data_IF_983176966989
#
_entry.id   IF_983176966989
#
_cell.length_a   1.000
_cell.length_b   1.000
_cell.length_c   1.000
_cell.angle_alpha   90.00
_cell.angle_beta   90.00
_cell.angle_gamma   90.00
#
_symmetry.space_group_name_H-M   'P 1'
#
loop_
_entity.id
_entity.type
_entity.pdbx_description
1 polymer ?
#
# COMPACT_ATOMS: atom_id res chain seq x y z
N UNK A 1 26.80 -36.48 5.14
CA UNK A 1 25.88 -35.91 6.05
C UNK A 1 25.57 -34.53 5.75
N UNK A 2 24.75 -33.85 5.09
CA UNK A 2 24.50 -32.06 5.25
C UNK A 2 24.24 -31.94 6.81
N UNK A 3 25.21 -31.34 7.23
CA UNK A 3 24.67 -30.44 8.87
C UNK A 3 23.22 -30.11 9.03
N UNK A 4 22.59 -30.31 9.70
CA UNK A 4 21.33 -29.94 9.77
C UNK A 4 21.60 -28.55 10.37
N UNK A 5 21.34 -27.59 9.44
CA UNK A 5 21.54 -25.88 9.60
C UNK A 5 19.88 -25.88 10.58
N UNK A 6 20.39 -25.98 11.94
CA UNK A 6 19.22 -25.62 13.38
C UNK A 6 19.27 -24.26 13.43
N UNK A 7 18.12 -23.61 13.08
CA UNK A 7 18.19 -22.12 12.31
C UNK A 7 17.64 -21.21 13.43
N UNK A 8 17.91 -21.80 14.50
CA UNK A 8 17.05 -20.97 15.99
C UNK A 8 17.96 -19.99 16.59
N UNK A 9 19.47 -20.04 15.85
CA UNK A 9 20.44 -18.82 16.19
C UNK A 9 20.28 -17.63 14.91
N UNK A 10 19.54 -17.44 13.81
CA UNK A 10 19.19 -16.81 13.25
C UNK A 10 18.40 -15.10 13.73
N UNK A 11 18.88 -14.05 14.31
CA UNK A 11 18.38 -13.24 14.52
C UNK A 11 17.95 -11.92 13.50
N UNK A 12 17.99 -12.79 12.26
CA UNK A 12 17.32 -11.40 11.21
C UNK A 12 16.12 -11.64 10.76
N UNK A 13 15.52 -10.82 10.28
CA UNK A 13 14.06 -10.88 9.79
C UNK A 13 14.36 -12.44 8.70
N UNK A 14 12.87 -12.80 8.27
CA UNK A 14 12.98 -13.51 6.90
C UNK A 14 13.27 -12.59 5.67
N UNK A 15 13.24 -13.47 4.63
CA UNK A 15 13.91 -13.13 3.12
C UNK A 15 13.18 -11.72 2.86
N UNK A 16 11.71 -12.49 2.61
CA UNK A 16 10.97 -11.07 1.88
C UNK A 16 10.75 -9.60 2.88
N UNK A 17 11.02 -10.01 4.31
CA UNK A 17 11.20 -8.59 5.28
C UNK A 17 12.24 -7.73 4.66
N UNK A 18 13.42 -8.63 4.38
CA UNK A 18 15.16 -7.88 3.76
C UNK A 18 14.63 -7.09 2.87
N UNK A 19 14.48 -7.96 2.18
CA UNK A 19 14.16 -7.70 0.70
C UNK A 19 13.57 -6.24 0.76
N UNK A 20 12.34 -6.14 1.12
CA UNK A 20 11.49 -4.98 0.90
C UNK A 20 12.32 -4.08 2.07
N UNK A 21 13.14 -4.21 3.31
CA UNK A 21 13.67 -3.05 3.47
C UNK A 21 15.06 -2.38 2.93
N UNK A 22 15.62 -3.31 2.31
CA UNK A 22 16.55 -2.76 1.15
C UNK A 22 16.37 -2.00 0.14
N UNK A 23 15.38 -2.50 -0.54
CA UNK A 23 14.39 -2.21 -1.89
C UNK A 23 13.89 -0.46 -1.59
N UNK A 24 13.25 -0.76 -0.16
CA UNK A 24 12.89 0.81 0.42
C UNK A 24 14.13 1.51 0.40
N UNK A 25 15.41 1.38 1.26
CA UNK A 25 16.59 1.94 1.27
C UNK A 25 16.94 2.11 -0.30
N UNK A 26 16.81 1.91 -1.56
CA UNK A 26 16.80 2.20 -2.35
C UNK A 26 16.16 2.78 -3.36
N UNK A 27 14.95 3.17 -2.99
CA UNK A 27 14.06 3.43 -3.36
C UNK A 27 14.23 5.03 -2.98
N UNK A 28 14.07 5.30 -1.28
CA UNK A 28 14.18 6.22 -1.08
C UNK A 28 15.56 7.49 -0.92
N UNK A 29 16.49 6.97 -1.45
CA UNK A 29 18.12 6.94 -1.87
C UNK A 29 17.87 7.64 -3.54
N UNK A 30 16.97 6.99 -4.10
CA UNK A 30 17.33 7.62 -5.49
C UNK A 30 17.08 9.01 -6.15
N UNK A 31 17.79 9.50 -6.85
CA UNK A 31 18.21 10.99 -7.12
C UNK A 31 16.63 11.21 -7.68
N UNK A 32 15.83 12.37 -7.29
CA UNK A 32 15.42 13.11 -8.29
C UNK A 32 15.61 14.64 -8.36
N UNK A 33 14.95 14.83 -9.18
CA UNK A 33 15.52 16.69 -9.36
C UNK A 33 14.81 17.80 -8.77
N UNK A 34 15.32 18.32 -8.40
CA UNK A 34 15.03 19.64 -6.93
C UNK A 34 14.76 20.54 -7.73
N UNK A 35 13.97 21.18 -8.08
CA UNK A 35 13.75 22.41 -9.53
C UNK A 35 13.98 23.54 -8.92
N UNK A 36 13.60 23.98 -7.34
CA UNK A 36 14.38 24.77 -6.95
C UNK A 36 15.47 25.18 -6.63
N UNK A 37 16.50 23.91 -6.33
CA UNK A 37 17.96 24.04 -6.26
C UNK A 37 18.41 24.00 -7.79
N UNK A 38 17.91 23.00 -9.20
CA UNK A 38 18.73 22.81 -10.32
C UNK A 38 19.37 21.94 -10.03
N UNK A 39 19.52 21.22 -8.70
CA UNK A 39 20.82 20.03 -8.51
C UNK A 39 19.59 18.88 -7.90
N UNK A 40 19.96 17.91 -8.02
CA UNK A 40 19.54 16.67 -7.70
C UNK A 40 19.28 16.17 -6.05
N UNK A 41 18.14 15.70 -5.24
CA UNK A 41 17.92 15.10 -3.97
C UNK A 41 17.38 13.65 -4.06
N UNK A 42 18.24 13.09 -3.16
CA UNK A 42 17.55 11.93 -2.71
C UNK A 42 15.59 11.88 -2.64
N UNK A 43 14.65 11.24 -3.53
CA UNK A 43 13.53 11.36 -3.53
C UNK A 43 13.01 11.30 -1.75
N UNK A 44 13.40 10.12 -0.77
CA UNK A 44 13.50 10.24 0.28
C UNK A 44 13.27 11.23 1.42
N UNK A 45 14.19 12.39 0.75
CA UNK A 45 14.33 13.54 1.55
C UNK A 45 13.85 14.60 1.47
N UNK A 46 13.01 14.31 1.17
CA UNK A 46 11.90 16.04 0.77
C UNK A 46 11.15 15.70 2.01
N UNK A 47 11.01 16.94 2.67
CA UNK A 47 10.33 17.35 3.97
C UNK A 47 8.84 17.16 3.63
N UNK A 48 8.41 17.51 2.47
CA UNK A 48 6.91 17.91 2.12
C UNK A 48 6.52 17.13 0.50
N UNK A 49 5.41 16.67 1.07
CA UNK A 49 5.25 15.51 0.06
C UNK A 49 3.73 14.62 0.40
N UNK A 50 3.48 14.17 -0.93
CA UNK A 50 2.40 13.19 -1.39
C UNK A 50 2.96 11.81 -1.97
N UNK A 51 2.21 10.80 -1.56
CA UNK A 51 2.58 9.40 -1.80
C UNK A 51 1.56 8.42 -1.94
N UNK A 52 1.69 7.41 -3.06
CA UNK A 52 0.63 6.54 -3.23
C UNK A 52 1.58 5.38 -3.20
N UNK A 53 0.69 4.38 -2.77
CA UNK A 53 1.10 2.84 -2.93
C UNK A 53 0.21 1.91 -4.05
N UNK A 54 0.77 1.28 -4.21
CA UNK A 54 0.64 0.06 -5.17
C UNK A 54 0.62 -1.20 -5.41
N UNK A 55 -0.59 -2.07 -5.39
CA UNK A 55 -0.82 -3.48 -5.53
C UNK A 55 0.14 -4.01 -6.81
N UNK A 56 0.41 -5.23 -6.46
CA UNK A 56 0.41 -6.11 -7.52
C UNK A 56 0.06 -6.36 -9.07
N UNK A 57 -1.26 -6.00 -9.24
CA UNK A 57 -2.08 -6.10 -10.49
C UNK A 57 -2.15 -3.89 -10.68
N UNK A 58 -0.90 -3.09 -10.41
CA UNK A 58 -1.24 -2.05 -10.45
C UNK A 58 -2.11 -1.16 -10.26
N UNK A 59 -2.84 -1.69 -9.05
CA UNK A 59 -3.80 -0.67 -8.23
C UNK A 59 -3.31 0.17 -6.76
N UNK A 60 -3.95 1.23 -7.01
CA UNK A 60 -3.68 2.41 -6.05
C UNK A 60 -4.16 2.13 -5.10
N UNK A 61 -3.83 1.36 -3.62
CA UNK A 61 -4.28 1.08 -2.55
C UNK A 61 -4.37 2.23 -1.30
N UNK A 62 -3.52 2.85 -1.39
CA UNK A 62 -3.13 4.07 -0.06
C UNK A 62 -2.64 5.07 -0.57
N UNK A 63 -3.00 6.87 -0.30
CA UNK A 63 -2.55 8.00 -0.51
C UNK A 63 -2.42 8.53 0.92
N UNK A 64 -1.24 8.97 1.66
CA UNK A 64 -0.88 9.57 2.42
C UNK A 64 -0.11 10.79 1.79
N UNK A 65 -0.25 11.77 2.68
CA UNK A 65 0.53 13.15 2.78
C UNK A 65 1.84 13.18 3.96
N UNK A 66 2.67 13.77 3.78
CA UNK A 66 3.61 13.68 5.42
C UNK A 66 4.60 15.73 4.69
N UNK A 67 4.68 16.10 6.06
CA UNK A 67 5.38 17.49 6.25
C UNK A 67 7.02 17.06 6.69
N UNK A 68 7.06 16.35 7.69
CA UNK A 68 7.61 15.65 8.39
C UNK A 68 8.91 14.86 7.48
N UNK A 69 9.05 13.78 6.65
CA UNK A 69 9.91 13.85 5.50
C UNK A 69 9.25 12.58 5.17
N UNK A 70 9.26 11.97 3.49
CA UNK A 70 8.94 11.36 2.83
C UNK A 70 9.23 9.73 3.21
N UNK A 71 11.00 9.97 3.44
CA UNK A 71 11.70 8.53 3.92
C UNK A 71 11.21 8.30 5.21
N UNK A 72 10.74 9.31 6.27
CA UNK A 72 10.20 9.17 7.72
C UNK A 72 9.07 8.52 7.69
N UNK A 73 7.64 9.03 6.67
CA UNK A 73 6.50 8.89 6.76
C UNK A 73 6.27 7.38 6.07
N UNK A 74 6.83 6.97 4.23
CA UNK A 74 6.67 5.71 4.25
C UNK A 74 7.49 4.53 4.95
N UNK A 75 8.50 4.54 5.74
CA UNK A 75 9.08 3.37 6.26
C UNK A 75 8.05 3.31 7.41
N UNK A 76 7.60 4.20 7.67
CA UNK A 76 6.93 3.84 9.34
C UNK A 76 5.71 3.33 8.75
N UNK A 77 4.84 3.23 7.65
CA UNK A 77 3.91 2.45 6.95
C UNK A 77 4.35 1.26 6.93
N UNK A 78 5.83 0.91 6.10
CA UNK A 78 5.90 -0.30 5.31
C UNK A 78 7.00 -1.12 6.42
N UNK A 79 7.71 -0.87 7.51
CA UNK A 79 8.83 -1.37 8.32
C UNK A 79 8.06 -1.52 9.63
N UNK A 80 7.02 -0.45 10.46
CA UNK A 80 6.55 -0.61 11.08
C UNK A 80 5.36 -0.67 11.15
N UNK A 81 4.95 -2.50 11.92
CA UNK A 81 3.19 -2.91 11.90
C UNK A 81 2.49 -1.89 12.89
N UNK A 82 3.03 -0.61 14.02
CA UNK A 82 2.56 0.41 14.82
C UNK A 82 1.69 1.20 14.14
N UNK A 83 1.90 2.01 12.64
CA UNK A 83 1.48 2.73 12.18
C UNK A 83 -0.41 2.82 12.29
N UNK A 84 -1.30 3.85 12.81
CA UNK A 84 -2.71 3.50 12.73
C UNK A 84 -3.31 2.60 11.47
N UNK A 85 -2.62 2.88 9.69
CA UNK A 85 -3.23 2.22 8.44
C UNK A 85 -2.75 0.90 8.66
N UNK A 86 -1.57 -0.04 9.32
CA UNK A 86 -1.05 -1.10 9.36
C UNK A 86 -2.01 -2.06 10.65
N UNK A 87 -1.12 -0.77 12.02
CA UNK A 87 -1.96 -1.44 13.21
C UNK A 87 -3.62 -1.80 13.07
N UNK A 88 -4.53 -1.26 12.37
CA UNK A 88 -5.90 -1.16 12.53
C UNK A 88 -6.27 -2.23 10.86
N UNK A 89 -5.10 -3.00 10.82
CA UNK A 89 -5.30 -3.85 9.68
C UNK A 89 -5.99 -3.08 8.04
N UNK A 90 -5.72 -1.67 8.41
CA UNK A 90 -6.23 -1.46 6.79
C UNK A 90 -5.71 -1.63 5.24
N UNK A 91 -4.60 -1.10 5.97
CA UNK A 91 -3.19 -1.99 4.90
C UNK A 91 -2.26 -2.84 5.04
N UNK A 92 -2.39 -4.09 4.13
CA UNK A 92 -1.34 -4.82 4.39
C UNK A 92 0.03 -4.56 3.64
N UNK A 93 1.28 -3.97 4.20
CA UNK A 93 2.72 -3.98 3.48
C UNK A 93 3.20 -4.99 2.85
N UNK A 94 2.95 -6.15 2.89
CA UNK A 94 3.34 -7.14 1.62
C UNK A 94 2.55 -7.34 0.47
N UNK A 95 1.13 -6.32 0.29
CA UNK A 95 0.48 -6.02 -1.04
C UNK A 95 1.27 -4.65 -1.56
N UNK A 96 1.86 -3.79 -1.07
CA UNK A 96 2.73 -2.66 -1.82
C UNK A 96 3.87 -3.23 -2.69
N UNK A 97 3.66 -3.28 -3.81
CA UNK A 97 4.36 -3.87 -5.11
C UNK A 97 5.31 -2.20 -5.52
N UNK A 98 4.63 -1.47 -5.77
CA UNK A 98 5.10 0.31 -5.98
C UNK A 98 4.67 1.33 -5.13
N UNK A 99 5.84 2.28 -5.32
CA UNK A 99 5.67 3.48 -4.42
C UNK A 99 5.49 5.02 -5.73
N UNK A 100 4.61 5.59 -5.64
CA UNK A 100 4.92 6.71 -6.42
C UNK A 100 5.18 8.06 -5.29
N UNK A 101 5.81 8.78 -5.51
CA UNK A 101 5.91 10.43 -4.54
C UNK A 101 5.89 11.46 -5.69
N UNK A 102 5.38 12.87 -5.08
CA UNK A 102 4.89 13.80 -5.34
C UNK A 102 5.96 14.42 -4.22
N UNK A 103 6.99 15.18 -4.75
CA UNK A 103 7.77 16.21 -3.93
C UNK A 103 6.93 17.75 -3.61
N UNK A 104 7.13 18.27 -2.89
CA UNK A 104 7.04 19.79 -2.82
C UNK A 104 8.45 20.43 -2.68
N UNK A 105 9.31 20.43 -3.16
CA UNK A 105 10.55 21.11 -3.27
C UNK A 105 10.69 22.64 -2.53
N UNK A 106 9.73 23.46 -2.71
CA UNK A 106 9.45 24.98 -2.64
C UNK A 106 8.81 25.00 -1.22
N UNK A 107 8.95 24.17 -0.41
CA UNK A 107 8.68 23.98 0.94
C UNK A 107 9.57 23.35 2.10
N UNK A 108 10.97 22.78 1.23
CA UNK A 108 12.17 22.14 1.76
C UNK A 108 12.19 22.67 3.52
N UNK A 109 12.85 24.33 3.08
CA UNK A 109 13.64 25.16 3.86
C UNK A 109 12.43 26.29 4.67
N UNK A 110 11.00 26.63 5.07
CA UNK A 110 10.34 26.98 5.06
C UNK A 110 10.70 26.44 7.18
N UNK A 111 10.28 28.22 7.45
CA UNK A 111 10.61 28.54 8.72
C UNK A 111 9.78 28.97 9.45
N UNK A 112 9.15 30.30 9.13
CA UNK A 112 7.75 30.74 9.20
C UNK A 112 6.89 30.10 9.72
N UNK A 113 6.02 30.82 11.03
CA UNK A 113 4.56 30.40 10.93
C UNK A 113 3.45 30.35 9.46
N UNK A 114 3.82 31.58 9.36
CA UNK A 114 2.72 31.83 7.87
C UNK A 114 2.67 31.00 6.57
N UNK A 115 3.92 30.75 6.71
CA UNK A 115 4.68 29.99 4.94
C UNK A 115 4.35 28.17 5.44
N UNK A 116 4.50 28.28 6.47
CA UNK A 116 3.64 26.77 6.91
C UNK A 116 2.28 26.75 7.10
N UNK A 117 1.48 27.68 7.50
CA UNK A 117 0.08 27.69 7.53
C UNK A 117 -0.05 27.47 5.59
N UNK A 118 0.61 28.03 4.74
CA UNK A 118 0.30 28.34 3.19
C UNK A 118 0.76 26.69 2.71
N UNK A 119 2.33 26.38 3.14
CA UNK A 119 2.65 25.12 2.79
C UNK A 119 1.47 23.85 3.05
N UNK A 120 0.92 23.95 4.60
CA UNK A 120 -0.21 23.07 4.76
C UNK A 120 -1.56 22.91 3.56
N UNK A 121 -1.97 23.88 3.05
CA UNK A 121 -2.88 24.40 2.54
C UNK A 121 -2.55 23.81 0.76
N UNK A 122 -1.73 24.19 0.82
CA UNK A 122 -1.03 23.59 -1.00
C UNK A 122 -1.04 21.92 -0.20
N UNK A 123 -0.09 21.52 0.54
CA UNK A 123 -0.21 20.23 0.61
C UNK A 123 -1.36 19.06 0.79
N UNK A 124 -2.20 20.20 1.35
CA UNK A 124 -4.00 19.50 1.43
C UNK A 124 -4.14 19.81 0.12
N UNK A 125 -4.06 20.02 -0.11
CA UNK A 125 -4.54 20.62 -2.40
C UNK A 125 -3.56 19.08 -3.52
N UNK A 126 -2.50 19.26 -2.62
CA UNK A 126 -2.00 18.26 -3.76
C UNK A 126 -2.74 16.58 -3.03
N UNK A 127 -2.61 16.62 -1.76
CA UNK A 127 -2.96 14.84 -1.11
C UNK A 127 -4.57 15.09 -1.67
N UNK A 128 -5.40 15.97 -2.06
CA UNK A 128 -6.84 15.91 -2.40
C UNK A 128 -6.58 15.57 -4.18
N UNK A 129 -5.67 16.32 -4.80
CA UNK A 129 -5.55 15.97 -5.91
C UNK A 129 -5.38 14.49 -6.74
N UNK A 130 -4.27 14.00 -5.72
CA UNK A 130 -3.41 12.84 -5.97
C UNK A 130 -4.35 11.72 -5.37
N UNK A 131 -5.17 11.93 -4.26
CA UNK A 131 -6.56 11.14 -4.14
C UNK A 131 -7.23 10.86 -5.42
N UNK A 132 -8.10 11.79 -5.93
CA UNK A 132 -9.05 11.73 -6.46
C UNK A 132 -8.16 11.04 -7.83
N UNK A 133 -7.23 11.31 -8.63
CA UNK A 133 -6.06 10.62 -9.39
C UNK A 133 -6.17 9.21 -8.89
N UNK A 134 -6.36 8.71 -8.04
CA UNK A 134 -5.66 7.36 -7.47
C UNK A 134 -7.58 6.34 -7.26
N UNK A 135 -8.36 7.20 -6.89
CA UNK A 135 -9.79 6.74 -6.96
C UNK A 135 -10.08 6.76 -8.54
N UNK A 136 -9.86 8.15 -9.31
CA UNK A 136 -10.43 7.36 -10.27
C UNK A 136 -9.61 6.51 -11.33
N UNK A 137 -8.73 6.52 -11.34
CA UNK A 137 -7.64 5.06 -11.42
C UNK A 137 -7.73 3.73 -10.84
N UNK A 138 -8.47 3.60 -9.71
CA UNK A 138 -9.08 2.56 -9.25
C UNK A 138 -9.74 1.51 -10.19
N UNK A 139 -9.91 0.42 -10.52
CA UNK A 139 -11.19 -0.40 -10.83
C UNK A 139 -11.98 -0.80 -10.24
N UNK A 140 -11.57 -0.38 -8.43
CA UNK A 140 -12.91 -0.29 -7.03
C UNK A 140 -13.39 0.70 -7.54
N UNK A 141 -13.00 2.35 -7.61
CA UNK A 141 -13.25 3.73 -7.73
C UNK A 141 -13.23 3.51 -6.25
N UNK A 142 -12.48 3.30 -5.66
CA UNK A 142 -12.40 2.95 -3.90
C UNK A 142 -10.77 2.98 -3.86
N UNK A 143 -10.08 3.65 -2.70
CA UNK A 143 -8.81 3.04 -2.20
C UNK A 143 -9.01 3.03 -0.36
N UNK A 144 -7.83 2.58 0.21
CA UNK A 144 -7.84 2.25 1.29
C UNK A 144 -7.89 2.92 2.70
N UNK A 145 -8.26 4.49 1.85
CA UNK A 145 -7.85 5.51 3.23
C UNK A 145 -9.38 5.65 3.73
N UNK A 146 -9.27 5.62 4.94
CA UNK A 146 -10.29 5.85 5.84
C UNK A 146 -11.34 7.38 6.18
N UNK A 147 -10.61 8.28 5.61
CA UNK A 147 -10.38 9.35 5.42
C UNK A 147 -10.63 10.08 4.28
N UNK A 148 -11.56 10.94 3.67
CA UNK A 148 -11.33 11.76 2.57
C UNK A 148 -10.37 13.08 2.76
N UNK A 149 -9.55 13.42 2.17
CA UNK A 149 -8.95 14.15 1.94
C UNK A 149 -9.52 15.88 2.04
N UNK A 150 -9.10 17.13 3.12
CA UNK A 150 -9.40 18.06 3.36
C UNK A 150 -10.17 18.44 1.87
N UNK A 151 -10.60 19.46 2.15
CA UNK A 151 -11.23 20.14 0.79
C UNK A 151 -10.17 21.20 0.49
N UNK A 152 -9.66 21.46 -1.10
CA UNK A 152 -8.93 22.24 -0.96
C UNK A 152 -9.23 23.86 -1.00
N UNK A 153 -8.60 24.35 -0.49
CA UNK A 153 -8.65 25.68 -0.14
C UNK A 153 -7.64 27.14 -1.31
N UNK A 154 -6.91 26.11 -2.03
CA UNK A 154 -6.15 26.76 -2.85
C UNK A 154 -5.69 25.45 -4.22
N UNK A 155 -5.85 26.19 -5.18
CA UNK A 155 -5.79 25.64 -6.66
C UNK A 155 -3.63 25.17 -6.71
N UNK A 156 -3.95 24.26 -7.07
CA UNK A 156 -3.04 23.34 -7.60
C UNK A 156 -2.79 22.22 -9.06
N UNK A 157 -1.53 21.98 -9.37
CA UNK A 157 -1.00 21.48 -10.62
C UNK A 157 -0.50 20.46 -9.72
N UNK A 158 -0.67 18.72 -9.88
CA UNK A 158 0.35 17.66 -9.55
C UNK A 158 1.32 18.12 -10.31
N UNK A 159 2.49 17.72 -9.39
CA UNK A 159 4.21 18.16 -9.91
C UNK A 159 4.51 16.90 -10.64
N UNK A 160 5.53 16.76 -10.78
CA UNK A 160 6.45 15.97 -11.02
C UNK A 160 6.41 14.81 -10.20
N UNK A 161 5.99 13.38 -10.68
CA UNK A 161 6.21 12.46 -9.61
C UNK A 161 7.52 11.20 -9.89
N UNK A 162 8.11 10.62 -8.90
CA UNK A 162 8.66 9.63 -9.10
C UNK A 162 8.15 8.22 -8.29
N UNK A 163 8.25 6.84 -9.41
CA UNK A 163 7.97 5.67 -9.28
C UNK A 163 8.70 4.63 -9.28
N UNK A 164 8.45 3.91 -8.19
CA UNK A 164 9.41 2.89 -8.22
C UNK A 164 9.06 1.40 -8.11
N UNK A 165 8.85 0.26 -8.29
CA UNK A 165 8.69 -0.92 -7.91
C UNK A 165 9.94 -1.06 -6.61
N UNK A 166 9.49 -1.68 -5.05
CA UNK A 166 9.75 -1.72 -4.05
C UNK A 166 10.04 -2.96 -3.32
N UNK A 167 9.87 -4.15 -4.22
CA UNK A 167 10.30 -5.35 -4.08
C UNK A 167 10.83 -6.21 -5.55
N UNK A 168 12.16 -7.29 -5.06
CA UNK A 168 12.57 -7.88 -6.02
C UNK A 168 11.77 -8.80 -6.65
N UNK A 169 12.42 -9.35 -8.38
CA UNK A 169 11.88 -10.22 -8.71
C UNK A 169 11.43 -11.77 -8.00
N UNK A 170 12.02 -12.15 -7.18
CA UNK A 170 11.93 -13.46 -6.39
C UNK A 170 11.03 -12.85 -5.37
N UNK A 171 10.69 -12.01 -4.32
CA UNK A 171 9.86 -11.81 -4.10
C UNK A 171 8.37 -11.29 -4.31
N UNK A 172 8.62 -11.10 -5.68
CA UNK A 172 7.17 -10.78 -6.30
C UNK A 172 6.74 -11.88 -6.73
N UNK A 173 7.64 -12.72 -7.52
CA UNK A 173 7.30 -14.12 -7.73
C UNK A 173 6.31 -15.32 -6.83
N UNK A 174 6.58 -14.68 -5.65
CA UNK A 174 6.08 -15.16 -4.11
C UNK A 174 4.65 -14.75 -3.89
N UNK A 175 4.85 -13.20 -3.97
CA UNK A 175 4.18 -12.39 -3.29
C UNK A 175 2.55 -12.05 -4.77
N UNK A 176 2.93 -12.10 -5.74
CA UNK A 176 2.25 -11.73 -7.00
C UNK A 176 1.34 -13.29 -6.99
N UNK A 177 1.18 -14.45 -6.45
CA UNK A 177 0.83 -15.56 -6.34
C UNK A 177 -0.98 -15.07 -6.19
N UNK A 178 -1.95 -15.39 -6.48
CA UNK A 178 -2.94 -15.39 -6.45
C UNK A 178 -4.03 -16.20 -5.29
N UNK A 179 -3.40 -17.45 -5.02
CA UNK A 179 -3.89 -18.00 -3.64
C UNK A 179 -3.01 -17.37 -2.28
N UNK A 180 -2.06 -17.01 -3.00
CA UNK A 180 -1.08 -16.66 -1.63
C UNK A 180 -2.15 -14.86 -0.94
N UNK A 181 -2.21 -14.28 -2.09
CA UNK A 181 -2.99 -12.87 -1.97
C UNK A 181 -4.15 -12.99 -1.75
N UNK A 182 -5.48 -13.93 -1.84
CA UNK A 182 -6.60 -14.86 -1.46
C UNK A 182 -6.10 -14.52 0.51
N UNK A 183 -5.54 -15.88 0.84
CA UNK A 183 -5.40 -16.05 1.94
C UNK A 183 -4.89 -14.90 2.63
N UNK A 184 -3.63 -13.95 2.73
CA UNK A 184 -3.06 -13.01 3.26
C UNK A 184 -4.50 -11.80 3.19
N UNK A 185 -4.99 -11.44 2.22
CA UNK A 185 -6.75 -10.48 2.44
C UNK A 185 -7.35 -10.76 2.99
N UNK A 186 -7.63 -12.10 3.30
CA UNK A 186 -8.72 -12.92 3.91
C UNK A 186 -8.29 -12.71 5.66
N UNK A 187 -6.70 -12.75 5.79
CA UNK A 187 -6.80 -12.67 7.33
C UNK A 187 -7.31 -11.33 7.56
N UNK A 188 -6.49 -10.26 6.55
CA UNK A 188 -6.01 -8.79 6.76
C UNK A 188 -8.01 -7.92 7.10
N UNK A 189 -9.18 -8.70 6.19
CA UNK A 189 -10.28 -8.18 6.59
C UNK A 189 -10.83 -9.03 7.78
N UNK A 190 -10.52 -10.37 8.10
CA UNK A 190 -10.97 -10.62 9.73
C UNK A 190 -10.65 -10.24 10.41
N UNK A 191 -8.81 -9.75 10.61
CA UNK A 191 -8.60 -8.99 11.22
C UNK A 191 -9.35 -7.03 11.53
N UNK A 192 -9.47 -7.02 10.07
CA UNK A 192 -10.21 -5.72 10.63
C UNK A 192 -11.50 -5.50 10.87
N UNK A 193 -12.28 -6.64 10.42
CA UNK A 193 -13.84 -6.89 11.23
C UNK A 193 -13.48 -7.33 13.08
N UNK A 194 -12.50 -7.90 13.30
CA UNK A 194 -12.13 -8.24 14.49
C UNK A 194 -12.11 -6.49 15.38
N UNK A 195 -11.44 -5.50 15.12
CA UNK A 195 -11.50 -4.51 15.04
C UNK A 195 -12.59 -3.53 14.98
N UNK A 196 -13.31 -3.83 14.09
CA UNK A 196 -14.57 -3.06 14.22
C UNK A 196 -15.55 -3.48 14.81
N UNK A 197 -15.40 -4.80 15.23
CA UNK A 197 -16.51 -5.38 15.91
C UNK A 197 -16.61 -5.23 18.09
N UNK A 198 -14.43 -5.15 18.03
CA UNK A 198 -14.44 -4.93 19.99
C UNK A 198 -14.16 -3.15 20.20
N UNK A 199 -14.39 -2.19 19.05
CA UNK A 199 -14.13 -0.98 19.02
C UNK A 199 -15.31 -0.36 18.69
N UNK A 200 -15.54 1.16 19.24
CA UNK A 200 -16.46 1.66 18.81
C UNK A 200 -15.26 2.77 18.16
N UNK A 201 -15.69 1.92 16.15
CA UNK A 201 -14.73 2.71 15.17
C UNK A 201 -15.99 3.48 14.25
N UNK A 202 -15.09 4.77 13.99
CA UNK A 202 -15.62 5.82 13.11
C UNK A 202 -16.36 4.86 11.54
N UNK A 203 -17.15 5.64 10.86
CA UNK A 203 -17.54 5.18 9.13
C UNK A 203 -16.20 4.74 8.56
N UNK A 204 -14.87 5.55 8.28
CA UNK A 204 -13.96 5.38 7.64
C UNK A 204 -13.62 3.75 7.69
N UNK A 205 -13.85 3.19 8.97
CA UNK A 205 -13.27 1.69 8.91
C UNK A 205 -13.87 0.62 8.45
N UNK A 206 -15.42 0.72 8.67
CA UNK A 206 -16.20 0.26 7.74
C UNK A 206 -16.05 0.43 5.92
N UNK A 207 -15.91 1.47 5.61
CA UNK A 207 -15.60 1.78 4.32
C UNK A 207 -14.54 0.55 3.64
N UNK A 208 -13.22 0.70 4.59
CA UNK A 208 -12.16 0.09 4.18
C UNK A 208 -12.44 -1.41 4.31
N UNK A 209 -13.35 -1.94 5.00
CA UNK A 209 -13.57 -3.28 5.07
C UNK A 209 -14.23 -3.71 4.21
N UNK A 210 -15.69 -2.64 3.32
CA UNK A 210 -16.17 -3.04 2.37
C UNK A 210 -15.46 -3.02 0.76
N UNK A 211 -14.06 -2.07 1.02
CA UNK A 211 -13.34 -2.13 -0.16
C UNK A 211 -11.95 -3.09 0.02
N UNK A 212 -11.85 -3.95 1.05
CA UNK A 212 -11.00 -5.30 0.99
C UNK A 212 -11.89 -6.12 0.92
N UNK A 213 -12.97 -6.41 0.90
CA UNK A 213 -14.24 -7.61 0.56
C UNK A 213 -14.32 -7.24 -0.81
N UNK A 214 -14.04 -6.21 -1.38
CA UNK A 214 -14.51 -6.27 -3.13
C UNK A 214 -13.33 -6.60 -3.58
N UNK A 215 -11.96 -6.20 -2.99
CA UNK A 215 -10.72 -6.52 -4.19
C UNK A 215 -10.87 -8.39 -3.68
N UNK A 216 -10.82 -8.62 -2.66
CA UNK A 216 -11.02 -10.20 -2.04
C UNK A 216 -11.57 -10.89 -3.45
N UNK A 217 -12.84 -10.59 -3.10
CA UNK A 217 -14.22 -11.05 -3.97
C UNK A 217 -13.63 -11.18 -5.52
N UNK A 218 -13.16 -10.00 -6.08
CA UNK A 218 -12.39 -9.74 -7.39
C UNK A 218 -11.13 -10.79 -8.12
N UNK A 219 -10.21 -11.15 -6.66
CA UNK A 219 -9.26 -11.71 -6.98
C UNK A 219 -9.56 -13.08 -6.86
N UNK A 220 -10.68 -13.63 -5.98
CA UNK A 220 -10.87 -15.09 -5.97
C UNK A 220 -11.66 -15.07 -7.50
N UNK A 221 -12.65 -14.64 -7.63
CA UNK A 221 -13.53 -15.06 -9.25
C UNK A 221 -12.16 -14.89 -10.22
N UNK A 222 -11.33 -14.01 -10.15
CA UNK A 222 -10.42 -13.93 -11.13
C UNK A 222 -9.74 -14.99 -11.31
N UNK A 223 -9.29 -15.89 -9.88
CA UNK A 223 -8.64 -16.94 -9.81
C UNK A 223 -9.10 -18.24 -10.25
N UNK A 224 -10.58 -18.17 -9.50
CA UNK A 224 -11.53 -19.28 -9.71
C UNK A 224 -11.96 -19.72 -11.42
N UNK A 225 -11.74 -18.22 -12.40
CA UNK A 225 -12.55 -18.51 -13.71
C UNK A 225 -11.22 -18.67 -14.36
N UNK A 226 -9.94 -18.27 -13.86
CA UNK A 226 -8.72 -18.58 -14.59
C UNK A 226 -8.62 -20.19 -14.73
N UNK A 227 -8.68 -20.76 -13.72
CA UNK A 227 -8.23 -22.19 -13.27
C UNK A 227 -10.06 -23.31 -13.98
N UNK A 228 -10.59 -22.76 -15.09
CA UNK A 228 -11.72 -23.32 -15.55
C UNK A 228 -13.09 -23.07 -14.81
N UNK A 229 -13.45 -22.43 -13.99
CA UNK A 229 -14.44 -22.03 -13.46
C UNK A 229 -15.32 -23.10 -12.96
N UNK A 230 -16.63 -22.77 -12.88
CA UNK A 230 -17.69 -24.06 -12.90
C UNK A 230 -17.16 -25.33 -13.70
N UNK A 231 -16.76 -25.43 -14.73
CA UNK A 231 -16.10 -26.71 -15.37
C UNK A 231 -14.88 -27.38 -14.76
N UNK A 232 -14.73 -27.03 -13.54
CA UNK A 232 -13.66 -27.37 -13.09
C UNK A 232 -14.13 -27.99 -11.24
N UNK A 233 -15.35 -27.71 -11.84
CA UNK A 233 -15.93 -28.23 -10.09
C UNK A 233 -16.11 -29.84 -10.49
N UNK A 234 -15.74 -30.51 -9.84
CA UNK A 234 -16.58 -31.67 -10.12
C UNK A 234 -17.60 -32.12 -9.35
N UNK A 235 -18.56 -32.84 -10.23
CA UNK A 235 -19.90 -33.64 -9.67
C UNK A 235 -19.39 -34.55 -9.09
N UNK A 236 -20.29 -34.53 -8.12
CA UNK A 236 -20.68 -36.06 -7.65
C UNK A 236 -21.46 -36.77 -8.38
N UNK A 237 -21.73 -37.86 -9.26
CA UNK A 237 -22.17 -38.85 -9.48
C UNK A 237 -22.38 -39.69 -8.40
N UNK A 238 -24.21 -39.77 -8.09
CA UNK A 238 -24.44 -40.31 -7.83
C UNK A 238 -24.45 -41.87 -7.69
N UNK A 239 -23.00 -42.46 -8.12
CA UNK A 239 -22.72 -43.80 -8.08
C UNK A 239 -22.97 -44.52 -6.41
N UNK A 240 -24.18 -44.27 -5.21
CA UNK A 240 -24.82 -45.08 -4.82
C UNK A 240 -25.63 -46.57 -5.14
N UNK A 241 -24.22 -46.84 -5.54
CA UNK A 241 -24.62 -48.67 -6.07
C UNK A 241 -24.88 -49.45 -4.91
N UNK A 242 -26.02 -49.78 -4.80
CA UNK A 242 -26.07 -51.15 -3.80
C UNK A 242 -25.98 -52.16 -3.91
N UNK A 243 -24.66 -52.63 -2.82
CA UNK A 243 -24.39 -53.48 -2.64
C UNK A 243 -25.38 -54.55 -1.92
N UNK A 244 -26.21 -55.26 -2.38
CA UNK A 244 -27.16 -56.19 -1.77
C UNK A 244 -26.01 -57.32 -1.58
#
# INVERSE_FOLDING_TARGET
MAAEKKPDNINIPPFETEDLRRNLVTFLDSEFDDAITGGKRRVGNFRWGVYIFYDYDGEPIYVGQTNEMLRTRIRRHLTNQRTDAVAMSVLDPFEVYEIEVFPLPQFQDINSTADRAAARAHLNALEHAVFGKAIAGSQFKAILNEKDPPVPTVSIEIPPSFKLRVVSDEVANIRSHPDFRIARRSLIISRLAQVISERKVQGGLRRVLLTQAKRLQWLAERRYVALGGAASVEAENGDEGEND
#
